data_IF_004502843870
#
_entry.id   IF_004502843870
#
_cell.length_a   1.000
_cell.length_b   1.000
_cell.length_c   1.000
_cell.angle_alpha   90.00
_cell.angle_beta   90.00
_cell.angle_gamma   90.00
#
_symmetry.space_group_name_H-M   'P 1'
#
loop_
_entity.id
_entity.type
_entity.pdbx_description
1 polymer ?
#
# COMPACT_ATOMS: atom_id res chain seq x y z
N UNK A 1 43.16 -1.31 0.98
CA UNK A 1 42.15 -1.85 1.63
C UNK A 1 41.06 -1.22 1.46
N UNK A 2 40.45 -1.34 0.38
CA UNK A 2 39.22 -0.78 -0.07
C UNK A 2 38.23 -1.48 0.81
N UNK A 3 36.79 -1.22 1.48
CA UNK A 3 36.33 -1.89 2.35
C UNK A 3 34.76 -1.19 1.34
N UNK A 4 33.90 -2.41 0.44
CA UNK A 4 33.10 -1.33 -0.28
C UNK A 4 31.95 -2.00 1.36
N UNK A 5 31.31 -1.08 2.24
CA UNK A 5 30.53 -1.91 2.88
C UNK A 5 29.22 -1.56 1.79
N UNK A 6 28.17 -2.87 1.28
CA UNK A 6 27.09 -2.61 0.52
C UNK A 6 25.91 -2.17 2.14
N UNK A 7 25.59 -1.41 2.14
CA UNK A 7 24.17 -0.87 2.55
C UNK A 7 22.96 -1.18 1.81
N UNK A 8 22.70 -2.84 1.74
CA UNK A 8 21.77 -2.88 0.94
C UNK A 8 20.36 -3.36 2.56
N UNK A 9 19.86 -2.26 2.42
CA UNK A 9 18.76 -1.58 3.34
C UNK A 9 17.91 -1.84 2.71
N UNK A 10 16.80 -3.21 3.10
CA UNK A 10 15.67 -3.65 3.33
C UNK A 10 14.96 -2.39 2.53
N UNK A 11 14.00 -2.10 1.96
CA UNK A 11 12.84 -1.14 2.09
C UNK A 11 12.07 -0.73 2.69
N UNK A 12 11.69 -0.04 3.77
CA UNK A 12 10.45 0.14 4.86
C UNK A 12 9.20 0.62 3.81
N UNK A 13 8.01 -0.08 4.10
CA UNK A 13 6.77 0.37 4.00
C UNK A 13 5.95 1.04 4.62
N UNK A 14 5.63 2.37 4.00
CA UNK A 14 4.44 2.85 4.97
C UNK A 14 2.94 3.10 3.99
N UNK A 15 2.04 3.61 4.13
CA UNK A 15 0.40 3.84 4.00
C UNK A 15 0.17 5.73 4.66
N UNK A 16 -0.39 5.80 3.01
CA UNK A 16 -1.08 7.51 3.68
C UNK A 16 -2.44 7.28 2.94
N UNK A 17 -3.32 7.60 3.51
CA UNK A 17 -4.98 8.13 3.10
C UNK A 17 -5.85 8.87 3.64
N UNK A 18 -6.81 8.72 3.46
CA UNK A 18 -8.24 9.53 4.30
C UNK A 18 -8.52 8.60 5.63
N UNK A 19 -8.54 9.57 6.44
CA UNK A 19 -8.75 8.98 7.52
C UNK A 19 -10.45 8.55 7.76
N UNK A 20 -11.05 9.46 7.08
CA UNK A 20 -12.52 9.33 6.69
C UNK A 20 -12.83 9.37 5.14
N UNK A 21 -13.71 8.67 4.61
CA UNK A 21 -14.32 8.69 3.32
C UNK A 21 -15.81 8.79 3.30
N UNK A 22 -16.52 9.38 2.66
CA UNK A 22 -17.88 9.77 2.49
C UNK A 22 -18.52 8.38 1.94
N UNK A 23 -19.30 8.35 2.56
CA UNK A 23 -20.35 7.07 2.20
C UNK A 23 -21.04 6.95 -0.13
N UNK A 24 -20.38 6.18 -0.75
CA UNK A 24 -20.68 5.96 -1.79
C UNK A 24 -19.23 6.60 -2.48
N UNK A 25 -18.82 7.07 -1.75
CA UNK A 25 -17.20 7.83 -2.19
C UNK A 25 -15.96 7.02 -2.56
N UNK A 26 -14.73 6.66 -2.74
CA UNK A 26 -13.40 5.99 -3.23
C UNK A 26 -13.07 6.55 -2.21
N UNK A 27 -12.18 5.61 -1.65
CA UNK A 27 -10.81 5.88 -0.50
C UNK A 27 -10.08 5.92 -1.17
N UNK A 28 -8.52 6.52 -1.42
CA UNK A 28 -7.66 6.08 -2.01
C UNK A 28 -6.20 6.00 -0.85
N UNK A 29 -5.24 4.44 -0.92
CA UNK A 29 -4.64 4.50 -0.01
C UNK A 29 -3.41 4.45 -0.86
N UNK A 30 -2.23 5.27 -0.52
CA UNK A 30 -1.07 5.18 -1.33
C UNK A 30 0.04 4.54 -0.59
N UNK A 31 0.12 3.10 -1.22
CA UNK A 31 1.76 2.33 0.15
C UNK A 31 2.95 2.92 -0.78
N UNK A 32 3.66 3.41 0.18
CA UNK A 32 5.29 3.93 -0.11
C UNK A 32 6.25 2.98 -0.04
N UNK A 33 7.53 3.23 -0.51
CA UNK A 33 8.72 2.40 -0.24
C UNK A 33 9.76 3.53 -0.14
N UNK A 34 10.35 3.34 1.52
CA UNK A 34 11.45 4.47 1.42
C UNK A 34 12.41 4.84 1.21
N UNK A 35 13.09 3.65 -0.24
CA UNK A 35 13.84 4.10 -0.98
C UNK A 35 13.54 3.33 -2.16
N UNK A 36 14.24 3.68 -3.48
CA UNK A 36 13.80 2.93 -4.59
C UNK A 36 14.65 1.05 -4.43
N UNK A 37 14.05 0.00 -4.88
CA UNK A 37 14.70 -1.25 -4.77
C UNK A 37 15.04 -1.70 -6.25
N UNK A 38 16.35 -2.00 -6.90
CA UNK A 38 16.58 -2.40 -7.48
C UNK A 38 16.28 -3.65 -8.22
N UNK A 39 15.06 -4.31 -7.61
CA UNK A 39 14.10 -5.60 -7.51
C UNK A 39 13.03 -5.30 -7.22
N UNK A 40 12.17 -6.00 -8.01
CA UNK A 40 10.58 -6.03 -7.91
C UNK A 40 10.45 -6.54 -6.52
N UNK A 41 9.58 -5.55 -5.94
CA UNK A 41 9.10 -5.65 -4.69
C UNK A 41 7.49 -5.84 -4.80
N UNK A 42 7.17 -7.13 -4.02
CA UNK A 42 5.66 -7.10 -3.93
C UNK A 42 5.20 -6.87 -2.30
N UNK A 43 4.01 -6.68 -2.61
CA UNK A 43 2.89 -6.11 -1.53
C UNK A 43 1.69 -7.02 -0.87
N UNK A 44 1.62 -7.59 -0.35
CA UNK A 44 0.23 -8.15 -0.66
C UNK A 44 -0.28 -7.44 0.71
N UNK A 45 -1.67 -6.76 0.21
CA UNK A 45 -2.88 -6.12 1.10
C UNK A 45 -4.18 -6.72 1.39
N UNK A 46 -5.06 -6.41 2.04
CA UNK A 46 -6.03 -6.67 2.56
C UNK A 46 -6.93 -6.02 3.28
N UNK A 47 -8.17 -5.57 2.68
CA UNK A 47 -9.27 -4.34 3.66
C UNK A 47 -9.48 -5.58 4.78
N UNK A 48 -9.49 -5.02 6.50
CA UNK A 48 -10.46 -5.81 7.74
C UNK A 48 -11.17 -4.89 8.35
N UNK A 49 -12.11 -5.73 8.61
CA UNK A 49 -13.32 -5.03 9.72
C UNK A 49 -12.94 -4.24 10.67
N UNK A 50 -13.66 -3.49 10.83
CA UNK A 50 -13.59 -2.88 12.51
C UNK A 50 -14.61 -2.32 12.91
N UNK A 51 -15.02 -1.28 12.64
CA UNK A 51 -16.58 -0.58 12.91
C UNK A 51 -17.53 -0.59 11.95
N UNK A 52 -16.00 -0.89 10.71
CA UNK A 52 -17.02 -0.32 9.32
C UNK A 52 -16.75 -1.88 8.76
N UNK A 53 -17.82 -2.73 8.14
CA UNK A 53 -17.78 -4.21 7.62
C UNK A 53 -17.65 -4.20 6.38
N UNK A 54 -17.02 -5.35 5.98
CA UNK A 54 -17.13 -5.24 4.46
C UNK A 54 -17.82 -6.05 3.78
N UNK A 55 -18.59 -5.55 2.78
CA UNK A 55 -19.90 -5.62 2.10
C UNK A 55 -20.99 -5.07 2.68
N UNK A 56 -20.83 -4.19 3.62
CA UNK A 56 -21.86 -3.75 3.82
C UNK A 56 -21.80 -1.92 3.91
N UNK A 57 -20.44 -1.39 4.66
CA UNK A 57 -20.23 -0.38 4.56
C UNK A 57 -18.59 0.42 3.54
N UNK A 58 -18.34 -0.97 3.23
CA UNK A 58 -17.16 -1.15 2.06
C UNK A 58 -17.16 -2.31 0.86
N UNK A 59 -16.80 -1.98 -0.01
CA UNK A 59 -16.24 -3.03 -0.57
C UNK A 59 -14.85 -4.13 -0.70
N UNK A 60 -15.08 -5.11 0.21
CA UNK A 60 -13.48 -5.93 0.20
C UNK A 60 -12.42 -6.12 -0.71
N UNK A 61 -12.11 -5.33 -0.51
CA UNK A 61 -10.36 -5.78 -1.26
C UNK A 61 -9.60 -5.89 -0.93
N UNK A 62 -8.51 -6.81 -1.76
CA UNK A 62 -7.51 -7.37 -1.26
C UNK A 62 -6.48 -7.98 -2.44
N UNK A 63 -5.28 -8.02 -2.62
CA UNK A 63 -4.39 -8.11 -3.31
C UNK A 63 -2.87 -7.98 -3.22
N UNK A 64 -2.06 -7.89 -4.32
CA UNK A 64 -0.67 -7.85 -4.69
C UNK A 64 -0.46 -6.27 -5.07
N UNK A 65 0.13 -5.47 -4.39
CA UNK A 65 1.19 -4.37 -4.84
C UNK A 65 2.50 -5.10 -5.45
N UNK A 66 2.51 -4.84 -7.13
CA UNK A 66 3.91 -4.76 -7.62
C UNK A 66 4.92 -3.29 -7.83
N UNK A 67 5.97 -3.21 -7.12
CA UNK A 67 6.56 -2.45 -7.26
C UNK A 67 7.75 -2.90 -8.14
N UNK A 68 7.93 -2.24 -9.53
CA UNK A 68 9.03 -2.43 -10.72
C UNK A 68 10.29 -2.02 -9.89
N UNK A 69 11.32 -2.53 -10.76
CA UNK A 69 12.37 -1.89 -10.23
C UNK A 69 12.42 0.11 -10.09
N UNK A 70 12.78 0.65 -9.42
CA UNK A 70 12.78 1.91 -9.62
C UNK A 70 11.66 2.45 -8.88
N UNK A 71 10.75 1.58 -8.48
CA UNK A 71 9.19 2.33 -8.48
C UNK A 71 9.39 2.39 -6.58
N UNK A 72 8.71 3.14 -6.00
CA UNK A 72 8.31 3.78 -4.77
C UNK A 72 6.53 4.14 -4.26
N UNK A 73 6.20 4.04 -5.55
CA UNK A 73 4.33 4.33 -4.93
C UNK A 73 3.67 3.44 -5.75
N UNK A 74 2.87 2.72 -4.81
CA UNK A 74 1.86 2.15 -5.28
C UNK A 74 0.28 2.96 -4.93
N UNK A 75 -0.95 2.63 -5.34
CA UNK A 75 -2.27 3.04 -4.78
C UNK A 75 -2.81 1.91 -5.03
N UNK A 76 -4.14 1.90 -4.01
CA UNK A 76 -5.08 0.92 -3.71
C UNK A 76 -6.28 1.84 -3.18
N UNK A 77 -7.29 1.82 -3.94
CA UNK A 77 -8.68 1.97 -3.79
C UNK A 77 -9.56 0.75 -3.08
N UNK A 78 -10.14 2.00 -2.60
CA UNK A 78 -11.58 0.76 -1.61
C UNK A 78 -12.89 2.04 -1.70
N UNK A 79 -13.50 0.90 -2.91
CA UNK A 79 -14.98 2.22 -2.29
C UNK A 79 -15.50 1.85 -1.36
N UNK A 80 -16.16 2.78 -0.87
CA UNK A 80 -17.38 2.97 0.15
C UNK A 80 -18.88 2.51 -0.50
N UNK A 81 -19.69 1.76 0.27
CA UNK A 81 -21.18 1.55 0.43
C UNK A 81 -21.69 2.82 0.68
N UNK A 82 -22.99 2.88 0.66
CA UNK A 82 -24.15 3.72 1.32
C UNK A 82 -25.53 2.97 1.12
#
# INVERSE_FOLDING_TARGET
MNTLTITDTIPTISIAGPSSVIEGAQGSFTVTLSKASSSTVTVSYSTQNGTALGGTDFTATSGTLTFLSGETSQNVSVSTLG
#
